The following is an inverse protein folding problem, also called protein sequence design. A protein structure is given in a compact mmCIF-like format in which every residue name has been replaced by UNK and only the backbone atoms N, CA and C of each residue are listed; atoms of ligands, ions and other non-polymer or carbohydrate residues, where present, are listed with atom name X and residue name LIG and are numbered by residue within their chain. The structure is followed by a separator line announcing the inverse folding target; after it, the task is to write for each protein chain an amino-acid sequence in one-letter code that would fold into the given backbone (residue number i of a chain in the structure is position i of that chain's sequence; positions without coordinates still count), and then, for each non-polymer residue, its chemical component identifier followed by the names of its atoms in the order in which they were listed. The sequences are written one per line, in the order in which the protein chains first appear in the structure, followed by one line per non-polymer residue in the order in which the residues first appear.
data_IF_149312247308
#
_entry.id   IF_149312247308
#
_cell.length_a   1.000
_cell.length_b   1.000
_cell.length_c   1.000
_cell.angle_alpha   90.00
_cell.angle_beta   90.00
_cell.angle_gamma   90.00
#
_symmetry.space_group_name_H-M   'P 1'
#
loop_
_entity.id
_entity.type
_entity.pdbx_description
1 polymer ?
#
# COMPACT_ATOMS: atom_id res chain seq x y z
N UNK A 1 2.92 -24.09 0.84
CA UNK A 1 1.23 -24.04 0.77
C UNK A 1 0.88 -22.40 0.98
N UNK A 2 0.85 -21.61 -0.05
CA UNK A 2 0.30 -19.85 0.26
C UNK A 2 -1.07 -20.75 0.08
N UNK A 3 -1.41 -19.92 1.09
CA UNK A 3 -3.32 -20.01 1.32
C UNK A 3 -3.59 -18.99 0.32
N UNK A 4 -4.81 -18.89 0.09
CA UNK A 4 -5.86 -18.25 -1.12
C UNK A 4 -5.46 -16.93 -0.73
N UNK A 5 -5.24 -15.90 -1.71
CA UNK A 5 -5.12 -14.60 -1.51
C UNK A 5 -6.12 -14.39 -0.48
N UNK A 6 -6.01 -13.51 0.79
CA UNK A 6 -7.11 -12.93 0.90
C UNK A 6 -6.83 -11.18 0.50
N UNK A 7 -8.19 -10.65 0.82
CA UNK A 7 -8.16 -9.15 0.94
C UNK A 7 -9.20 -8.32 1.32
N UNK A 8 -9.48 -6.87 1.46
CA UNK A 8 -9.95 -5.75 2.34
C UNK A 8 -10.51 -5.39 1.09
N UNK A 9 -12.10 -5.16 0.95
CA UNK A 9 -12.71 -3.98 -0.07
C UNK A 9 -12.82 -2.72 0.78
N UNK A 10 -11.80 -1.99 0.21
CA UNK A 10 -12.05 -0.49 0.85
C UNK A 10 -13.48 0.31 0.92
N UNK A 11 -13.22 1.13 2.09
CA UNK A 11 -14.35 1.70 2.48
C UNK A 11 -14.57 2.16 4.27
N UNK A 12 -15.73 2.46 4.40
CA UNK A 12 -15.90 2.84 5.90
C UNK A 12 -14.79 3.28 6.57
N UNK A 13 -14.29 4.55 5.81
CA UNK A 13 -12.83 4.86 6.51
C UNK A 13 -11.37 4.43 6.49
N UNK A 14 -11.65 2.88 5.93
CA UNK A 14 -10.04 2.30 5.79
C UNK A 14 -9.79 2.53 4.11
N UNK A 15 -8.45 3.23 3.76
CA UNK A 15 -8.28 3.84 2.65
C UNK A 15 -7.22 3.17 2.38
N UNK A 16 -6.02 3.02 1.35
CA UNK A 16 -4.98 2.48 0.76
C UNK A 16 -3.86 3.31 -0.02
N UNK A 17 -3.06 3.64 0.18
CA UNK A 17 -1.72 4.11 -0.60
C UNK A 17 -1.51 2.80 -1.61
N UNK A 18 -1.19 2.13 -2.84
CA UNK A 18 -0.93 1.53 -3.87
C UNK A 18 0.15 1.85 -3.87
N UNK A 19 1.61 1.47 -3.85
CA UNK A 19 2.47 2.03 -4.45
C UNK A 19 2.97 0.67 -4.78
N UNK A 20 3.02 0.85 -6.94
CA UNK A 20 3.85 -0.43 -7.15
C UNK A 20 5.50 -0.05 -7.91
N UNK A 21 5.52 -0.76 -7.76
CA UNK A 21 6.92 -1.18 -8.57
C UNK A 21 8.06 -0.25 -7.85
N UNK A 22 7.73 0.19 -6.63
CA UNK A 22 8.33 1.02 -6.02
C UNK A 22 9.72 0.72 -4.82
N UNK A 23 10.26 -0.96 -5.46
CA UNK A 23 11.21 -1.44 -4.59
C UNK A 23 12.14 -1.85 -5.99
N UNK A 24 13.10 -1.77 -6.03
CA UNK A 24 14.30 -2.22 -6.86
C UNK A 24 14.43 -3.50 -6.61
N UNK A 25 15.12 -3.99 -7.82
CA UNK A 25 15.86 -5.95 -7.16
C UNK A 25 16.95 -5.72 -6.49
N UNK A 26 17.39 -4.72 -6.04
CA UNK A 26 18.17 -4.73 -4.99
C UNK A 26 17.61 -4.20 -3.66
N UNK A 27 16.25 -4.03 -3.79
CA UNK A 27 15.25 -3.91 -2.52
C UNK A 27 15.66 -2.33 -2.21
N UNK A 28 16.21 -1.35 -2.91
CA UNK A 28 15.63 0.15 -3.13
C UNK A 28 14.62 0.91 -2.62
N UNK A 29 14.26 1.33 -2.06
CA UNK A 29 12.70 2.18 -2.03
C UNK A 29 12.68 3.30 -2.73
N UNK A 30 11.86 3.59 -3.99
CA UNK A 30 11.95 4.87 -4.48
C UNK A 30 11.28 6.16 -4.06
N UNK A 31 12.53 7.24 -3.76
CA UNK A 31 12.62 7.96 -3.29
C UNK A 31 10.65 9.02 -3.24
N UNK A 32 9.69 8.61 -4.19
CA UNK A 32 8.71 8.85 -3.85
C UNK A 32 7.71 8.15 -2.67
N UNK A 33 8.17 6.95 -3.11
CA UNK A 33 7.45 6.47 -2.19
C UNK A 33 7.56 6.26 -0.90
N UNK A 34 8.97 6.76 -0.44
CA UNK A 34 9.67 6.94 0.91
C UNK A 34 9.10 8.27 1.21
N UNK A 35 9.09 9.29 0.24
CA UNK A 35 8.34 10.22 0.39
C UNK A 35 6.57 10.18 1.11
N UNK A 36 5.66 9.25 0.75
CA UNK A 36 4.53 8.47 1.31
C UNK A 36 4.35 8.33 2.33
N UNK A 37 5.52 7.34 2.82
CA UNK A 37 6.16 6.79 4.21
C UNK A 37 6.32 7.92 5.06
N UNK A 38 6.78 8.93 4.56
CA UNK A 38 7.31 9.92 5.86
C UNK A 38 6.09 10.79 6.12
N UNK A 39 5.06 10.97 5.21
CA UNK A 39 4.19 12.08 4.97
C UNK A 39 3.21 11.09 5.39
N UNK A 40 2.86 9.84 5.60
CA UNK A 40 1.97 9.19 6.60
C UNK A 40 2.28 8.85 7.67
N UNK A 41 3.88 8.34 8.27
CA UNK A 41 4.13 8.39 9.37
C UNK A 41 3.96 7.46 10.32
N UNK A 42 3.67 7.82 11.50
CA UNK A 42 2.58 6.82 12.34
C UNK A 42 1.07 7.06 12.28
N UNK A 43 0.94 8.01 11.37
CA UNK A 43 -0.72 7.88 11.15
C UNK A 43 -1.19 6.68 9.98
N UNK A 44 0.32 5.50 9.69
CA UNK A 44 -0.05 4.58 8.75
C UNK A 44 -0.54 3.66 10.40
N UNK A 45 -1.80 2.53 9.64
CA UNK A 45 -2.66 1.78 10.54
C UNK A 45 -1.89 0.61 10.05
N UNK A 46 -1.57 0.35 8.54
CA UNK A 46 -0.69 -1.00 8.39
C UNK A 46 0.37 -0.70 7.16
N UNK A 47 1.67 -1.37 7.41
CA UNK A 47 2.36 -1.32 5.68
C UNK A 47 2.90 -2.33 5.32
N UNK A 48 2.83 -3.34 4.37
CA UNK A 48 2.91 -4.80 4.24
C UNK A 48 3.54 -4.38 2.60
N UNK A 49 4.12 -5.15 1.88
CA UNK A 49 4.59 -5.58 0.78
C UNK A 49 3.99 -6.15 0.72
N UNK A 50 3.47 -5.78 -0.98
CA UNK A 50 2.72 -6.02 -2.15
C UNK A 50 2.88 -7.68 -2.60
N UNK A 51 1.65 -8.23 -3.27
CA UNK A 51 2.23 -9.64 -3.84
C UNK A 51 3.32 -9.75 -4.70
N UNK A 52 3.67 -8.65 -5.27
CA UNK A 52 4.62 -8.71 -6.33
C UNK A 52 5.84 -8.74 -5.79
N UNK A 53 6.08 -8.44 -4.62
CA UNK A 53 7.23 -8.10 -3.60
C UNK A 53 8.14 -6.96 -3.71
N UNK A 54 7.65 -6.48 -5.02
CA UNK A 54 8.07 -4.96 -5.45
C UNK A 54 7.32 -4.07 -5.33
N UNK A 55 6.02 -3.94 -4.61
CA UNK A 55 5.42 -3.06 -4.00
C UNK A 55 5.29 -2.92 -2.84
N UNK A 56 4.77 -1.44 -2.36
CA UNK A 56 4.15 -1.44 -0.78
C UNK A 56 2.13 -1.19 -0.79
N UNK A 57 1.86 -1.72 -0.03
CA UNK A 57 0.48 -1.17 0.88
C UNK A 57 0.39 -0.43 1.67
N UNK A 58 0.14 0.74 1.77
CA UNK A 58 0.08 1.49 2.92
C UNK A 58 -1.63 2.16 3.58
N UNK A 59 -1.43 1.16 4.23
CA UNK A 59 -3.46 1.57 4.74
C UNK A 59 -3.45 2.30 5.88
N UNK A 60 -4.44 3.66 5.77
CA UNK A 60 -4.72 4.45 6.60
C UNK A 60 -5.93 4.61 7.00
N UNK A 61 -5.99 5.89 7.46
CA UNK A 61 -7.85 6.11 7.84
C UNK A 61 -8.03 7.13 6.90
N UNK A 62 -8.99 7.28 6.43
CA UNK A 62 -9.34 8.33 5.20
C UNK A 62 -10.33 7.69 4.00
N UNK A 63 -10.94 8.91 3.79
CA UNK A 63 -12.33 8.70 2.60
C UNK A 63 -11.71 9.37 1.16
N UNK A 64 -10.96 10.01 1.69
CA UNK A 64 -10.62 11.16 0.49
C UNK A 64 -11.18 10.51 -1.52
N UNK A 65 -10.76 10.98 -2.05
CA UNK A 65 -11.27 11.00 -3.78
C UNK A 65 -10.10 9.98 -4.21
N UNK A 66 -10.38 8.86 -5.31
CA UNK A 66 -9.21 8.34 -5.73
C UNK A 66 -8.25 9.15 -5.75
N UNK A 67 -6.66 8.62 -5.83
CA UNK A 67 -5.53 9.31 -7.30
C UNK A 67 -4.97 8.27 -7.55
N UNK A 68 -4.75 8.40 -8.98
CA UNK A 68 -4.47 7.16 -9.90
C UNK A 68 -3.24 7.64 -10.58
N UNK A 69 -2.16 7.50 -9.98
CA UNK A 69 -0.89 7.78 -10.51
C UNK A 69 0.06 6.49 -11.54
N UNK A 70 1.24 6.40 -11.73
CA UNK A 70 1.88 5.64 -12.39
C UNK A 70 2.41 4.75 -11.85
N UNK A 71 2.85 5.13 -10.30
CA UNK A 71 3.93 4.40 -9.27
C UNK A 71 3.07 4.39 -8.39
N UNK A 72 2.30 5.57 -7.54
CA UNK A 72 1.55 5.76 -6.39
C UNK A 72 -0.32 6.33 -6.80
N UNK A 73 -0.60 5.49 -6.30
CA UNK A 73 -2.03 5.46 -6.52
C UNK A 73 -2.79 5.40 -4.57
N UNK A 74 -3.93 6.32 -4.55
CA UNK A 74 -4.85 6.75 -3.21
C UNK A 74 -6.17 5.86 -3.53
N UNK A 75 -6.59 5.03 -2.67
CA UNK A 75 -8.14 4.74 -3.11
C UNK A 75 -8.57 4.51 -1.70
N UNK A 76 -9.91 4.98 -1.75
CA UNK A 76 -10.42 5.20 -0.37
C UNK A 76 -11.69 4.00 0.05
N UNK A 77 -12.21 3.42 -1.33
CA UNK A 77 -13.70 2.95 -1.54
C UNK A 77 -13.28 2.38 -2.90
N UNK A 78 -14.37 1.15 -3.02
CA UNK A 78 -14.80 0.39 -4.39
C UNK A 78 -13.72 0.00 -4.90
N UNK A 79 -12.58 -0.29 -4.23
CA UNK A 79 -11.40 -1.29 -4.52
C UNK A 79 -10.89 -2.64 -3.91
N UNK A 80 -10.53 -3.40 -4.12
CA UNK A 80 -10.20 -4.82 -3.89
C UNK A 80 -8.76 -4.53 -3.42
N UNK A 81 -8.23 -4.45 -2.14
CA UNK A 81 -6.67 -4.85 -2.25
C UNK A 81 -6.41 -6.49 -1.62
N UNK A 82 -5.40 -6.98 -2.00
CA UNK A 82 -4.94 -7.96 -1.82
C UNK A 82 -4.03 -7.88 -0.60
N UNK A 83 -4.45 -8.16 0.31
CA UNK A 83 -3.48 -8.37 1.73
C UNK A 83 -2.70 -9.49 1.76
N UNK A 84 -1.23 -9.32 2.28
CA UNK A 84 -0.46 -10.46 2.17
C UNK A 84 0.05 -10.50 3.39
N UNK A 85 -0.04 -9.80 4.54
CA UNK A 85 0.42 -9.66 5.85
C UNK A 85 1.65 -9.61 6.23
N UNK A 86 2.79 -9.36 4.80
CA UNK A 86 4.03 -9.54 5.01
C UNK A 86 4.49 -7.83 5.33
N UNK A 87 4.22 -7.88 6.66
CA UNK A 87 5.04 -6.30 7.19
C UNK A 87 6.06 -5.85 6.66
N UNK A 88 5.55 -4.87 6.07
CA UNK A 88 7.27 -4.00 5.64
C UNK A 88 7.82 -3.56 7.04
N UNK A 89 8.91 -3.31 6.97
CA UNK A 89 9.70 -2.98 8.45
C UNK A 89 10.64 -1.68 7.33
N UNK A 90 11.11 -0.72 8.05
CA UNK A 90 12.22 -0.02 7.39
C UNK A 90 13.22 -0.35 8.18
#
# INVERSE_FOLDING_TARGET
MAGRPHGFMLGYGLACWDLDNVIDDDGVLHDDADQVLREVGDAAVWVERSMSGRGLHVFVWGDGDARVGEHISYYSRSRFIVVTGNRYRR
#
